data_IF_090552798143
#
_entry.id   IF_090552798143
#
_cell.length_a   1.000
_cell.length_b   1.000
_cell.length_c   1.000
_cell.angle_alpha   90.00
_cell.angle_beta   90.00
_cell.angle_gamma   90.00
#
_symmetry.space_group_name_H-M   'P 1'
#
loop_
_entity.id
_entity.type
_entity.pdbx_description
1 polymer ?
#
# COMPACT_ATOMS: atom_id res chain seq x y z
N UNK A 1 21.67 20.21 -47.47
CA UNK A 1 20.47 19.33 -47.37
C UNK A 1 20.43 18.71 -45.52
N UNK A 2 20.70 20.10 -44.81
CA UNK A 2 20.79 19.53 -43.07
C UNK A 2 20.55 20.82 -42.55
N UNK A 3 18.93 21.06 -42.34
CA UNK A 3 18.65 22.13 -41.21
C UNK A 3 17.19 21.26 -41.16
N UNK A 4 16.66 20.47 -40.44
CA UNK A 4 15.01 20.28 -39.67
C UNK A 4 14.73 19.70 -38.45
N UNK A 5 16.23 19.54 -38.19
CA UNK A 5 15.79 19.18 -36.51
C UNK A 5 16.62 19.27 -34.69
N UNK A 6 16.11 20.80 -35.01
CA UNK A 6 16.74 21.12 -33.91
C UNK A 6 15.65 22.57 -33.77
N UNK A 7 14.76 22.48 -34.05
CA UNK A 7 13.12 23.22 -33.72
C UNK A 7 12.54 22.55 -32.62
N UNK A 8 12.05 21.39 -32.59
CA UNK A 8 10.73 20.81 -31.51
C UNK A 8 11.36 20.79 -30.09
N UNK A 9 12.86 20.75 -29.74
CA UNK A 9 13.18 20.28 -28.65
C UNK A 9 13.59 21.44 -27.49
N UNK A 10 13.74 22.64 -28.12
CA UNK A 10 13.54 24.38 -27.23
C UNK A 10 11.81 24.60 -26.93
N UNK A 11 10.78 24.10 -27.84
CA UNK A 11 9.75 24.56 -27.59
C UNK A 11 8.97 23.48 -26.33
N UNK A 12 9.50 22.45 -26.27
CA UNK A 12 8.94 21.57 -24.81
C UNK A 12 9.50 22.07 -23.40
N UNK A 13 10.93 22.63 -23.52
CA UNK A 13 11.36 23.09 -22.52
C UNK A 13 11.13 24.64 -21.63
N UNK A 14 10.67 25.36 -22.99
CA UNK A 14 9.49 26.72 -22.89
C UNK A 14 8.26 26.45 -22.05
N UNK A 15 7.10 25.36 -22.30
CA UNK A 15 6.16 24.69 -21.93
C UNK A 15 5.95 24.26 -20.53
N UNK A 16 7.29 23.88 -20.15
CA UNK A 16 7.45 23.21 -19.04
C UNK A 16 7.85 24.81 -17.69
N UNK A 17 8.51 25.66 -18.50
CA UNK A 17 8.68 26.39 -16.92
C UNK A 17 7.31 27.50 -16.44
N UNK A 18 6.58 27.69 -17.84
CA UNK A 18 5.48 28.55 -17.80
C UNK A 18 4.27 27.95 -16.70
N UNK A 19 4.26 26.79 -16.39
CA UNK A 19 3.39 26.20 -15.18
C UNK A 19 3.59 26.15 -14.28
N UNK A 20 5.14 26.70 -13.54
CA UNK A 20 5.41 27.04 -12.43
C UNK A 20 5.41 28.40 -11.97
N UNK A 21 5.39 29.27 -12.52
CA UNK A 21 5.16 30.71 -11.96
C UNK A 21 3.56 31.27 -11.57
N UNK A 22 2.47 30.45 -11.99
CA UNK A 22 1.12 30.53 -12.19
C UNK A 22 0.31 30.49 -10.30
N UNK A 23 1.30 30.18 -9.82
CA UNK A 23 0.86 29.57 -8.23
C UNK A 23 0.76 30.56 -6.81
N UNK A 24 1.16 31.86 -7.31
CA UNK A 24 1.77 32.07 -5.92
C UNK A 24 0.86 34.09 -6.17
N UNK A 25 -0.60 33.29 -5.84
CA UNK A 25 -1.07 34.43 -5.84
C UNK A 25 -1.61 35.19 -4.42
N UNK A 26 -1.27 35.54 -3.95
CA UNK A 26 -1.32 35.87 -2.36
C UNK A 26 -2.96 36.39 -2.20
N UNK A 27 -3.31 35.59 -0.90
CA UNK A 27 -4.54 35.50 -0.35
C UNK A 27 -4.56 36.82 0.92
N UNK A 28 -5.05 37.58 0.79
CA UNK A 28 -5.04 38.56 1.98
C UNK A 28 -6.10 38.17 2.49
N UNK A 29 -6.13 38.14 3.57
CA UNK A 29 -7.16 37.96 4.61
C UNK A 29 -8.24 39.38 5.03
N UNK A 30 -9.53 39.34 4.54
CA UNK A 30 -9.80 40.47 4.73
C UNK A 30 -10.35 40.30 6.21
N UNK A 31 -10.46 40.99 6.77
CA UNK A 31 -11.11 41.40 8.54
C UNK A 31 -12.17 41.97 8.19
N UNK A 32 -13.68 41.38 8.25
CA UNK A 32 -14.97 42.15 9.25
C UNK A 32 -15.30 40.72 9.98
N UNK A 33 -15.54 41.50 11.35
CA UNK A 33 -16.09 40.90 12.52
C UNK A 33 -17.82 40.55 11.79
N UNK A 34 -18.15 39.35 11.59
CA UNK A 34 -19.80 39.19 11.36
C UNK A 34 -20.27 39.10 13.10
N UNK A 35 -20.99 39.44 13.69
CA UNK A 35 -21.39 39.23 14.74
C UNK A 35 -23.14 38.45 13.88
N UNK A 36 -22.90 37.10 14.29
CA UNK A 36 -24.11 36.03 14.45
C UNK A 36 -24.68 35.44 15.67
N UNK A 37 -25.57 35.93 15.69
CA UNK A 37 -26.50 35.48 16.71
C UNK A 37 -26.65 33.55 17.57
N UNK A 38 -26.57 33.89 18.69
CA UNK A 38 -26.39 32.34 18.68
C UNK A 38 -28.04 31.83 19.13
N UNK A 39 -28.18 30.58 18.87
CA UNK A 39 -29.04 29.67 19.19
C UNK A 39 -29.46 28.51 17.63
N UNK A 40 -29.24 27.40 17.64
CA UNK A 40 -29.47 26.67 17.69
C UNK A 40 -28.85 24.89 17.51
N UNK A 41 -29.07 23.88 18.55
CA UNK A 41 -28.63 22.64 18.37
C UNK A 41 -26.82 22.42 17.98
N UNK A 42 -26.50 22.41 18.59
CA UNK A 42 -25.41 21.47 18.82
C UNK A 42 -25.60 19.68 18.86
N UNK A 43 -26.08 19.22 18.09
CA UNK A 43 -25.79 17.86 17.93
C UNK A 43 -24.11 17.64 17.92
N UNK A 44 -23.57 17.06 19.16
CA UNK A 44 -22.47 16.26 19.66
C UNK A 44 -22.25 14.61 18.37
N UNK A 45 -21.79 14.95 17.83
CA UNK A 45 -21.06 13.72 16.90
C UNK A 45 -21.09 12.68 18.12
N UNK A 46 -21.55 12.02 18.55
CA UNK A 46 -20.83 10.87 19.37
C UNK A 46 -19.42 10.51 18.29
N UNK A 47 -18.29 10.61 19.04
CA UNK A 47 -17.03 9.80 18.47
C UNK A 47 -17.29 8.21 18.55
N UNK A 48 -17.66 8.02 17.02
CA UNK A 48 -17.75 6.21 16.75
C UNK A 48 -16.64 5.29 17.93
N UNK A 49 -17.09 4.54 18.55
CA UNK A 49 -16.33 4.23 19.66
C UNK A 49 -14.67 3.97 19.24
N UNK A 50 -13.69 4.67 19.08
CA UNK A 50 -12.00 4.41 18.88
C UNK A 50 -11.59 3.21 18.87
N UNK A 51 -11.66 2.25 17.88
CA UNK A 51 -11.35 0.82 18.02
C UNK A 51 -9.68 1.42 18.58
N UNK A 52 -9.82 0.70 19.81
CA UNK A 52 -8.21 0.90 20.94
C UNK A 52 -7.00 0.55 19.39
N UNK A 53 -6.66 1.25 19.01
CA UNK A 53 -5.34 0.46 18.29
C UNK A 53 -4.78 0.45 18.82
N UNK A 54 -4.43 -1.01 18.51
CA UNK A 54 -2.94 -2.31 19.04
C UNK A 54 -2.03 -1.80 19.33
N UNK A 55 -1.21 -1.30 19.86
CA UNK A 55 -0.19 -0.83 19.99
C UNK A 55 0.59 -1.45 19.02
N UNK A 56 1.71 -0.77 17.67
CA UNK A 56 1.82 -1.57 16.59
C UNK A 56 3.17 -1.90 16.87
N UNK A 57 3.18 -3.76 17.24
CA UNK A 57 4.32 -4.52 17.11
C UNK A 57 5.44 -3.65 16.57
N UNK A 58 6.66 -3.52 17.15
CA UNK A 58 7.82 -3.25 16.78
C UNK A 58 9.04 -4.16 16.79
N UNK A 59 10.27 -4.08 15.75
CA UNK A 59 11.50 -4.86 15.81
C UNK A 59 12.18 -4.41 15.00
N UNK A 60 13.19 -4.92 15.99
CA UNK A 60 14.72 -4.55 15.60
C UNK A 60 15.43 -4.84 14.22
N UNK A 61 14.88 -5.92 13.64
CA UNK A 61 14.90 -7.08 12.22
C UNK A 61 14.02 -7.91 11.48
N UNK A 62 13.92 -8.68 10.87
CA UNK A 62 13.36 -9.86 10.66
C UNK A 62 14.02 -11.36 11.07
N UNK A 63 13.43 -11.82 12.18
CA UNK A 63 14.57 -13.33 12.50
C UNK A 63 14.39 -14.47 11.16
N UNK A 64 15.52 -14.65 11.01
CA UNK A 64 15.40 -16.07 9.77
C UNK A 64 14.58 -17.36 10.45
N UNK A 65 13.31 -17.17 9.69
CA UNK A 65 12.20 -18.48 10.02
C UNK A 65 11.72 -18.65 8.62
N UNK A 66 12.33 -18.88 7.78
CA UNK A 66 12.38 -20.32 6.33
C UNK A 66 13.45 -20.76 6.58
N UNK A 67 13.21 -22.31 5.97
CA UNK A 67 14.43 -22.83 5.94
C UNK A 67 14.64 -23.38 4.43
N UNK A 68 15.82 -23.60 4.63
CA UNK A 68 16.17 -23.95 3.03
C UNK A 68 16.05 -25.25 2.35
N UNK A 69 15.31 -24.91 0.93
CA UNK A 69 14.67 -25.91 -0.01
C UNK A 69 13.29 -26.24 0.28
N UNK A 70 12.96 -25.57 1.32
CA UNK A 70 11.01 -25.48 1.59
C UNK A 70 10.66 -24.39 1.11
N UNK A 71 9.13 -24.59 0.45
CA UNK A 71 8.21 -23.92 -0.25
C UNK A 71 7.27 -23.45 0.95
N UNK A 72 6.65 -22.01 0.90
CA UNK A 72 5.85 -21.39 1.90
C UNK A 72 4.50 -20.88 1.19
N UNK A 73 3.49 -21.41 1.73
CA UNK A 73 1.99 -20.06 1.47
C UNK A 73 1.42 -19.99 1.96
N UNK A 74 0.96 -18.59 2.37
CA UNK A 74 0.52 -17.98 3.40
C UNK A 74 -1.25 -17.57 3.10
N UNK A 75 -1.96 -18.11 3.77
CA UNK A 75 -3.35 -18.44 4.02
C UNK A 75 -3.83 -16.78 4.20
N UNK A 76 -4.55 -15.96 3.56
CA UNK A 76 -4.58 -14.49 4.15
C UNK A 76 -5.99 -14.72 4.59
N UNK A 77 -6.88 -14.52 5.64
CA UNK A 77 -8.34 -14.39 6.31
C UNK A 77 -8.65 -12.81 6.35
N UNK A 78 -9.59 -12.48 5.33
CA UNK A 78 -9.71 -11.04 5.67
C UNK A 78 -11.55 -11.16 6.03
N UNK A 79 -11.72 -9.93 6.10
CA UNK A 79 -13.27 -9.91 6.47
C UNK A 79 -14.10 -9.64 5.03
N UNK A 80 -13.57 -10.01 4.05
CA UNK A 80 -14.15 -9.66 2.43
C UNK A 80 -14.03 -11.14 1.92
N UNK A 81 -13.34 -12.14 2.27
CA UNK A 81 -13.12 -13.67 2.05
C UNK A 81 -11.65 -13.81 2.10
N UNK A 82 -10.99 -15.12 2.12
CA UNK A 82 -10.11 -16.12 2.26
C UNK A 82 -9.49 -15.69 1.12
N UNK A 83 -7.58 -15.52 0.65
CA UNK A 83 -7.01 -15.97 -0.59
C UNK A 83 -5.67 -16.35 0.02
N UNK A 84 -5.40 -17.21 -0.90
CA UNK A 84 -4.23 -18.31 -0.48
C UNK A 84 -2.72 -17.84 -1.70
N UNK A 85 -1.83 -17.35 -0.84
CA UNK A 85 -0.59 -16.83 -1.61
C UNK A 85 0.47 -17.52 -1.80
N UNK A 86 0.82 -18.34 -2.78
CA UNK A 86 2.19 -18.96 -3.22
C UNK A 86 3.31 -18.01 -2.70
N UNK A 87 4.73 -17.88 -2.02
CA UNK A 87 5.14 -17.53 -1.78
C UNK A 87 6.95 -17.78 -2.49
N UNK A 88 7.26 -16.54 -3.18
CA UNK A 88 8.66 -17.22 -4.04
C UNK A 88 10.00 -17.89 -3.00
N UNK A 89 10.52 -18.26 -3.78
CA UNK A 89 11.76 -19.18 -3.44
C UNK A 89 13.05 -17.83 -4.05
N UNK A 90 12.33 -17.36 -5.01
CA UNK A 90 14.03 -16.29 -5.36
C UNK A 90 14.36 -15.18 -4.93
N UNK A 91 12.98 -14.91 -3.94
CA UNK A 91 12.84 -13.84 -3.41
C UNK A 91 13.17 -13.98 -1.23
N UNK A 92 13.86 -15.05 -1.51
CA UNK A 92 14.00 -15.25 0.23
C UNK A 92 14.10 -14.09 1.44
N UNK A 93 15.05 -13.09 1.43
CA UNK A 93 15.06 -12.02 2.04
C UNK A 93 13.48 -11.59 2.33
N UNK A 94 12.57 -11.21 1.32
CA UNK A 94 11.19 -10.53 1.59
C UNK A 94 10.37 -11.43 1.78
N UNK A 95 10.63 -12.61 1.44
CA UNK A 95 9.46 -14.60 1.63
C UNK A 95 9.93 -14.54 3.28
N UNK A 96 11.20 -14.80 3.99
CA UNK A 96 11.36 -14.39 5.28
C UNK A 96 10.98 -13.49 5.87
N UNK A 97 10.46 -11.78 5.72
CA UNK A 97 10.24 -10.69 6.09
C UNK A 97 8.77 -11.25 6.20
N UNK A 98 8.42 -11.23 4.76
CA UNK A 98 6.54 -11.98 5.60
C UNK A 98 6.39 -12.73 5.82
N UNK A 99 6.70 -13.95 6.37
CA UNK A 99 6.67 -15.11 7.45
C UNK A 99 6.76 -14.60 8.36
N UNK A 100 7.87 -14.41 8.68
CA UNK A 100 8.09 -13.55 9.90
C UNK A 100 7.05 -13.11 10.46
N UNK A 101 6.58 -11.74 10.32
CA UNK A 101 5.62 -11.16 10.44
C UNK A 101 4.24 -11.62 10.52
N UNK A 102 4.43 -12.20 9.65
CA UNK A 102 2.94 -13.01 9.98
C UNK A 102 2.98 -14.31 10.94
N UNK A 103 3.84 -14.83 11.34
CA UNK A 103 3.92 -15.72 12.80
C UNK A 103 4.22 -15.21 13.74
N UNK A 104 4.48 -13.83 13.78
CA UNK A 104 4.16 -12.90 14.97
C UNK A 104 3.10 -12.47 15.43
N UNK A 105 1.83 -12.90 14.14
CA UNK A 105 0.48 -11.99 14.30
C UNK A 105 0.96 -10.42 14.16
N UNK A 106 1.85 -10.05 13.47
CA UNK A 106 1.76 -8.73 13.20
C UNK A 106 0.80 -7.99 11.96
N UNK A 107 0.32 -9.10 10.71
CA UNK A 107 -1.05 -8.41 10.33
C UNK A 107 -1.77 -8.46 10.88
N UNK A 108 -2.62 -9.14 12.23
CA UNK A 108 -3.82 -9.41 12.91
C UNK A 108 -4.00 -7.94 13.09
N UNK A 109 -5.77 -7.83 12.64
CA UNK A 109 -6.16 -6.58 12.47
C UNK A 109 -6.06 -5.20 11.69
N UNK A 110 -4.94 -5.69 10.70
CA UNK A 110 -4.47 -4.55 9.49
C UNK A 110 -5.32 -4.42 8.69
N UNK A 111 -5.73 -3.44 8.23
CA UNK A 111 -6.34 -3.23 7.39
C UNK A 111 -5.90 -2.71 5.75
N UNK A 112 -6.84 -3.18 4.75
CA UNK A 112 -6.19 -2.49 3.22
C UNK A 112 -6.63 -0.90 3.46
N UNK A 113 -5.34 -0.12 3.82
CA UNK A 113 -5.51 0.94 3.67
C UNK A 113 -5.63 1.98 2.37
N UNK A 114 -5.29 1.78 1.57
CA UNK A 114 -5.41 2.11 -0.44
C UNK A 114 -5.71 1.15 -1.16
N UNK A 115 -6.63 1.79 -1.47
CA UNK A 115 -7.05 0.73 -2.91
C UNK A 115 -7.57 1.39 -4.07
N UNK A 116 -7.49 0.91 -4.86
CA UNK A 116 -7.32 1.57 -6.37
C UNK A 116 -7.77 0.11 -7.51
N UNK A 117 -9.49 0.48 -7.57
CA UNK A 117 -9.83 -0.98 -8.84
C UNK A 117 -8.86 -0.73 -9.86
N UNK A 118 -8.87 -1.64 -10.65
CA UNK A 118 -8.00 -1.55 -11.59
C UNK A 118 -6.54 -1.69 -11.65
N UNK A 119 -6.32 -1.52 -10.51
CA UNK A 119 -4.48 -1.38 -10.15
C UNK A 119 -4.09 -2.54 -9.01
N UNK A 120 -4.56 -2.19 -7.86
CA UNK A 120 -4.12 -2.52 -6.78
C UNK A 120 -4.78 -2.47 -4.81
N UNK A 121 -4.89 -3.27 -4.53
CA UNK A 121 -5.13 -3.28 -3.16
C UNK A 121 -3.94 -3.16 -1.95
N UNK A 122 -3.46 -2.18 -1.10
CA UNK A 122 -2.39 -2.02 -0.14
C UNK A 122 -2.68 -1.90 0.88
N UNK A 123 -1.87 -2.72 1.61
CA UNK A 123 -2.09 -3.02 3.16
C UNK A 123 -0.62 -3.60 4.10
N UNK A 124 -0.72 -4.01 4.92
CA UNK A 124 0.98 -4.43 5.77
C UNK A 124 1.19 -3.13 6.53
N UNK A 125 0.55 -2.11 6.87
CA UNK A 125 0.53 -0.87 7.96
C UNK A 125 -0.02 -1.28 8.89
N UNK A 126 0.40 -1.52 10.34
CA UNK A 126 -0.33 -1.58 11.48
C UNK A 126 -1.28 -0.23 12.30
N UNK A 127 -0.45 1.09 11.64
CA UNK A 127 -1.01 1.97 11.77
C UNK A 127 -2.14 2.38 10.76
N UNK A 128 -2.20 1.97 10.06
CA UNK A 128 -2.92 1.90 8.58
C UNK A 128 -3.06 3.37 8.22
N UNK A 129 -2.10 4.26 8.09
CA UNK A 129 -1.91 5.36 7.66
C UNK A 129 -1.07 5.45 6.05
N UNK A 130 -0.56 4.42 5.94
CA UNK A 130 0.49 4.37 4.92
C UNK A 130 2.13 4.59 5.33
N UNK A 131 1.76 5.42 6.57
CA UNK A 131 3.66 5.30 6.89
C UNK A 131 4.15 4.39 8.02
N UNK A 132 3.38 3.46 8.48
CA UNK A 132 3.47 2.58 10.11
C UNK A 132 4.60 1.43 9.07
N UNK A 133 5.20 0.82 10.00
CA UNK A 133 5.99 -0.64 8.89
C UNK A 133 6.43 -1.11 10.42
N UNK A 134 7.56 -2.20 10.67
CA UNK A 134 7.52 -3.27 11.28
C UNK A 134 9.01 -2.56 12.65
N UNK A 135 8.92 -1.32 12.71
CA UNK A 135 10.45 -0.72 12.97
C UNK A 135 11.62 -1.15 12.36
N UNK A 136 11.74 -1.62 11.36
CA UNK A 136 13.08 -1.83 10.34
C UNK A 136 12.79 -1.87 8.32
N UNK A 137 13.77 -1.16 8.16
CA UNK A 137 13.60 -1.63 6.63
C UNK A 137 14.96 -2.57 6.26
N UNK A 138 14.06 -3.14 5.18
CA UNK A 138 16.03 -3.84 4.44
C UNK A 138 15.60 -3.68 2.97
N UNK A 139 16.59 -4.19 2.26
CA UNK A 139 17.16 -3.80 0.87
C UNK A 139 16.28 -4.24 0.20
N UNK A 140 16.34 -4.01 -1.58
CA UNK A 140 15.27 -4.52 -2.57
C UNK A 140 16.13 -6.00 -2.43
N UNK A 141 15.52 -7.09 -3.34
CA UNK A 141 16.09 -8.00 -3.57
C UNK A 141 15.69 -8.07 -4.79
N UNK A 142 16.62 -8.92 -5.99
CA UNK A 142 16.53 -8.89 -7.37
C UNK A 142 15.60 -10.25 -7.72
N UNK A 143 14.52 -9.73 -8.65
CA UNK A 143 13.26 -10.36 -8.40
C UNK A 143 13.03 -10.60 -10.34
N UNK A 144 12.33 -11.32 -10.63
CA UNK A 144 11.76 -12.01 -12.12
C UNK A 144 10.26 -11.81 -12.08
N UNK A 145 9.70 -11.35 -13.20
CA UNK A 145 8.07 -11.14 -13.30
C UNK A 145 7.48 -10.21 -13.74
N UNK A 146 6.57 -10.20 -14.17
CA UNK A 146 5.50 -9.02 -14.28
C UNK A 146 3.96 -8.54 -13.26
N UNK A 147 3.90 -7.33 -12.94
CA UNK A 147 2.98 -6.92 -12.07
C UNK A 147 1.26 -7.35 -13.11
N UNK A 148 1.35 -8.79 -12.97
CA UNK A 148 0.01 -9.18 -13.46
C UNK A 148 -1.27 -9.28 -11.84
N UNK A 149 -2.00 -9.84 -12.78
CA UNK A 149 -3.78 -10.10 -11.74
C UNK A 149 -2.70 -10.81 -10.56
N UNK A 150 -3.13 -10.64 -9.58
CA UNK A 150 -2.92 -11.84 -8.34
C UNK A 150 -1.37 -11.42 -7.70
N UNK A 151 -0.59 -10.63 -8.74
CA UNK A 151 1.05 -10.82 -8.25
C UNK A 151 0.80 -9.79 -6.72
N UNK A 152 1.69 -10.60 -5.39
CA UNK A 152 2.15 -9.67 -4.57
C UNK A 152 3.61 -9.07 -4.74
N UNK A 153 3.68 -8.13 -4.28
CA UNK A 153 4.55 -7.40 -4.11
C UNK A 153 5.01 -6.19 -2.99
N UNK A 154 6.31 -5.90 -2.60
CA UNK A 154 6.13 -4.90 -1.42
C UNK A 154 6.22 -3.46 -2.16
N UNK A 155 5.62 -2.86 -1.12
CA UNK A 155 4.91 -1.31 -1.08
C UNK A 155 6.69 -0.87 -0.71
N UNK A 156 6.89 0.53 -1.29
CA UNK A 156 8.06 0.89 -0.63
C UNK A 156 8.33 2.63 -0.91
N UNK A 157 9.35 3.13 -0.38
CA UNK A 157 9.35 4.70 -0.65
C UNK A 157 10.62 5.12 -0.88
N UNK A 158 10.71 4.00 -1.90
CA UNK A 158 12.37 4.17 -2.88
C UNK A 158 12.84 2.75 -2.47
N UNK A 159 14.27 2.97 -3.22
CA UNK A 159 15.11 2.34 -3.19
C UNK A 159 15.42 1.43 -1.62
N UNK A 160 15.49 0.24 -1.32
CA UNK A 160 15.75 -0.01 -0.28
C UNK A 160 15.01 0.33 0.96
N UNK A 161 14.22 0.31 0.67
CA UNK A 161 12.87 0.65 2.15
C UNK A 161 11.92 0.27 2.05
N UNK A 162 11.88 -1.45 1.92
CA UNK A 162 11.03 -2.24 2.05
C UNK A 162 11.10 -2.99 3.65
N UNK A 163 9.34 -3.53 4.02
CA UNK A 163 9.23 -3.12 5.63
C UNK A 163 8.38 -4.02 5.45
N UNK A 164 7.06 -4.08 5.96
CA UNK A 164 5.76 -4.76 6.56
C UNK A 164 4.90 -4.22 5.03
N UNK A 165 4.78 -3.19 4.40
CA UNK A 165 3.46 -2.94 3.67
C UNK A 165 3.97 -4.04 2.40
N UNK A 166 2.63 -4.58 1.48
CA UNK A 166 2.58 -5.13 0.48
C UNK A 166 1.26 -4.81 -0.21
N UNK A 167 1.29 -4.75 -1.48
CA UNK A 167 0.03 -4.85 -2.34
C UNK A 167 -0.21 -6.01 -3.06
N UNK A 168 -1.44 -6.34 -3.37
CA UNK A 168 -1.65 -7.39 -4.17
C UNK A 168 -2.47 -6.78 -5.76
N UNK A 169 -1.47 -7.18 -6.77
CA UNK A 169 -2.54 -6.24 -7.89
C UNK A 169 -4.10 -6.97 -8.70
N UNK A 170 -4.44 -5.82 -8.49
CA UNK A 170 -5.99 -6.14 -8.89
C UNK A 170 -6.63 -6.26 -10.22
N UNK A 171 -5.67 -5.44 -11.08
CA UNK A 171 -5.37 -5.83 -12.47
C UNK A 171 -4.16 -6.02 -13.21
N UNK A 172 -3.68 -6.57 -14.47
CA UNK A 172 -2.42 -5.89 -14.64
C UNK A 172 -2.16 -4.64 -15.18
N UNK A 173 -1.02 -3.99 -14.80
CA UNK A 173 -0.68 -3.00 -14.43
C UNK A 173 1.03 -3.00 -15.01
N UNK A 174 1.58 -2.18 -15.78
CA UNK A 174 3.02 -2.29 -16.21
C UNK A 174 3.77 -0.93 -15.30
N UNK A 175 4.08 -1.02 -14.58
CA UNK A 175 5.25 -0.92 -13.11
C UNK A 175 6.17 -0.93 -13.61
N UNK A 176 6.91 -0.06 -13.07
CA UNK A 176 8.86 0.05 -13.33
C UNK A 176 8.97 -1.23 -12.40
N UNK A 177 10.38 -2.21 -12.55
CA UNK A 177 10.50 -3.20 -11.37
C UNK A 177 11.33 -2.47 -10.11
N UNK A 178 10.43 -1.52 -9.68
CA UNK A 178 10.97 -0.97 -8.48
C UNK A 178 10.33 -1.61 -7.13
N UNK A 179 9.21 -2.75 -6.87
CA UNK A 179 8.55 -3.41 -6.13
C UNK A 179 9.27 -4.53 -6.42
N UNK A 180 9.88 -5.42 -4.96
CA UNK A 180 9.76 -6.81 -5.03
C UNK A 180 8.93 -7.69 -5.10
N UNK A 181 8.54 -8.38 -6.20
CA UNK A 181 7.60 -9.77 -6.28
C UNK A 181 8.18 -10.73 -5.77
N UNK A 182 7.36 -11.37 -4.42
CA UNK A 182 7.35 -12.30 -3.28
C UNK A 182 6.32 -13.26 -3.14
N UNK A 183 5.83 -13.35 -4.34
CA UNK A 183 4.37 -14.09 -4.67
C UNK A 183 3.41 -14.18 -5.47
N UNK A 184 2.50 -15.30 -5.43
CA UNK A 184 1.10 -14.40 -6.57
C UNK A 184 0.16 -15.44 -5.64
N UNK A 185 -0.82 -15.14 -5.99
CA UNK A 185 -2.54 -15.29 -5.11
C UNK A 185 -3.02 -16.49 -6.63
N UNK A 186 -2.77 -17.74 -5.56
CA UNK A 186 -3.21 -18.56 -6.53
C UNK A 186 -5.09 -19.32 -6.03
N UNK A 187 -5.43 -18.78 -5.06
CA UNK A 187 -7.11 -19.04 -4.53
C UNK A 187 -7.12 -17.96 -4.00
N UNK A 188 -8.62 -17.17 -4.33
CA UNK A 188 -9.46 -16.33 -3.29
C UNK A 188 -8.94 -14.78 -4.17
N UNK A 189 -8.95 -14.60 -5.55
CA UNK A 189 -8.58 -13.24 -6.00
C UNK A 189 -10.30 -12.70 -6.45
N UNK A 190 -11.67 -13.47 -6.19
CA UNK A 190 -12.78 -12.82 -5.72
C UNK A 190 -12.84 -12.25 -4.74
N UNK A 191 -11.77 -12.35 -3.56
CA UNK A 191 -12.12 -11.80 -2.40
C UNK A 191 -11.00 -10.33 -2.82
N UNK A 192 -9.99 -10.55 -3.26
CA UNK A 192 -9.35 -9.07 -3.93
C UNK A 192 -9.97 -8.64 -4.85
N UNK A 193 -10.94 -8.64 -5.45
CA UNK A 193 -12.23 -7.79 -6.25
C UNK A 193 -13.09 -7.15 -5.00
N UNK A 194 -13.70 -8.31 -4.38
CA UNK A 194 -14.66 -7.38 -3.38
C UNK A 194 -13.89 -6.37 -2.59
N UNK A 195 -12.36 -6.60 -2.33
CA UNK A 195 -11.98 -5.32 -2.00
C UNK A 195 -12.19 -4.03 -2.58
N UNK A 196 -11.43 -4.72 -3.63
CA UNK A 196 -11.08 -3.60 -4.66
C UNK A 196 -12.24 -2.93 -4.94
N UNK A 197 -13.29 -3.54 -5.20
CA UNK A 197 -14.81 -2.42 -5.40
C UNK A 197 -14.87 -2.19 -4.52
N UNK A 198 -14.88 -2.35 -3.26
CA UNK A 198 -14.59 -1.01 -2.02
C UNK A 198 -14.71 0.22 -2.39
N UNK A 199 -16.16 1.18 -1.90
CA UNK A 199 -16.10 2.91 -1.77
C UNK A 199 -14.69 3.16 -1.46
N UNK A 200 -13.73 4.05 -2.24
CA UNK A 200 -12.99 4.89 -1.31
C UNK A 200 -13.25 6.36 -1.62
N UNK A 201 -12.94 7.13 -0.43
CA UNK A 201 -12.41 8.57 -0.61
C UNK A 201 -11.24 8.90 -0.26
N UNK A 202 -10.90 10.14 -0.39
CA UNK A 202 -9.50 10.59 -0.37
C UNK A 202 -8.13 9.93 -0.21
N UNK A 203 -7.36 10.02 -1.55
CA UNK A 203 -5.74 9.47 -0.93
C UNK A 203 -6.32 7.61 -1.11
N UNK A 204 -7.57 7.43 -1.60
CA UNK A 204 -7.71 6.29 -2.29
C UNK A 204 -7.92 5.15 -0.98
N UNK A 205 -8.53 5.53 0.32
CA UNK A 205 -8.28 5.13 1.29
C UNK A 205 -10.12 4.27 0.87
N UNK A 206 -9.96 3.38 1.68
CA UNK A 206 -11.63 2.31 1.56
C UNK A 206 -12.41 3.52 2.88
N UNK A 207 -13.71 3.86 2.44
CA UNK A 207 -14.38 4.31 3.42
C UNK A 207 -14.99 3.26 4.74
N UNK A 208 -15.36 2.07 4.11
CA UNK A 208 -15.05 1.04 4.87
C UNK A 208 -14.17 -0.12 4.65
N UNK A 209 -12.99 0.06 5.13
CA UNK A 209 -11.72 -0.96 5.21
C UNK A 209 -12.30 -2.44 5.70
N UNK A 210 -11.17 -3.25 5.12
CA UNK A 210 -11.40 -4.72 4.60
C UNK A 210 -10.06 -5.06 5.38
N UNK A 211 -10.46 -5.66 7.05
CA UNK A 211 -9.04 -5.81 7.65
C UNK A 211 -8.53 -7.86 7.37
N UNK A 212 -7.59 -7.57 7.62
CA UNK A 212 -6.66 -9.36 7.62
C UNK A 212 -7.12 -9.41 9.20
N UNK A 213 -7.57 -10.77 9.34
CA UNK A 213 -8.26 -11.14 10.49
C UNK A 213 -6.62 -12.35 10.86
N UNK A 214 -5.82 -12.71 9.75
CA UNK A 214 -5.22 -13.78 10.46
C UNK A 214 -4.48 -13.95 9.29
N UNK A 215 -2.75 -14.52 9.37
CA UNK A 215 -2.09 -14.99 8.23
C UNK A 215 -1.36 -16.19 8.25
N UNK A 216 -2.13 -17.49 8.27
CA UNK A 216 -1.60 -18.92 8.54
C UNK A 216 -0.48 -19.63 7.51
N UNK A 217 0.97 -19.47 7.95
CA UNK A 217 2.01 -19.88 6.96
C UNK A 217 1.88 -21.89 6.88
N UNK A 218 1.86 -22.03 5.70
CA UNK A 218 1.97 -23.64 5.37
C UNK A 218 3.64 -23.92 4.81
N UNK A 219 4.36 -24.25 5.69
CA UNK A 219 5.27 -24.97 5.12
C UNK A 219 5.28 -26.28 4.18
N UNK A 220 5.91 -26.21 3.05
CA UNK A 220 5.75 -27.19 2.21
C UNK A 220 7.23 -28.00 1.75
#
# INVERSE_FOLDING_TARGET
>A
MYSHHMSNKLNLALALLILLLAGWQIFKPSTKPLLVDSEKGTETMKPSPANKAKEAKKYAEAKQVIKSGKTYSAKIQTTAGDLTVELSKDTPVTTNNFVFLAKEGFYDSVIFHRVIPGFMIQGGDPTGTGMGGPGYKFSDEKFSGEYKRGTIAMANSGPNTNGSQFFIMHADYPLPPNYVIFGKTVEGLDAVDKIASGKTGPNDRPVEPVSIKSIEIQEQ
#
